data_IF_835013441393
#
_entry.id   IF_835013441393
#
_cell.length_a   1.000
_cell.length_b   1.000
_cell.length_c   1.000
_cell.angle_alpha   90.00
_cell.angle_beta   90.00
_cell.angle_gamma   90.00
#
_symmetry.space_group_name_H-M   'P 1'
#
loop_
_entity.id
_entity.type
_entity.pdbx_description
1 polymer ?
#
# COMPACT_ATOMS: atom_id res chain seq x y z
N UNK A 1 19.15 -0.85 3.34
CA UNK A 1 18.45 0.57 3.23
C UNK A 1 16.78 0.22 3.25
N UNK A 2 16.10 0.62 4.50
CA UNK A 2 14.69 -0.15 5.16
C UNK A 2 14.26 1.28 4.37
N UNK A 3 13.34 1.08 3.93
CA UNK A 3 11.60 1.77 3.29
C UNK A 3 10.45 1.25 3.42
N UNK A 4 9.61 2.01 4.50
CA UNK A 4 8.57 0.93 4.63
C UNK A 4 7.19 2.37 3.96
N UNK A 5 6.13 1.49 3.77
CA UNK A 5 4.12 2.27 3.80
C UNK A 5 4.01 2.41 5.45
N UNK A 6 3.67 3.32 6.19
CA UNK A 6 3.23 3.97 7.46
C UNK A 6 1.64 3.40 7.21
N UNK A 7 1.11 2.68 7.77
CA UNK A 7 -0.54 1.80 8.01
C UNK A 7 -0.62 3.16 9.34
N UNK A 8 -1.43 4.37 9.49
CA UNK A 8 -1.51 4.92 10.57
C UNK A 8 -2.43 4.33 11.51
N UNK A 9 -3.57 3.17 11.11
CA UNK A 9 -3.97 2.76 12.10
C UNK A 9 -3.63 1.98 12.95
N UNK A 10 -2.71 1.11 12.35
CA UNK A 10 -1.71 0.05 12.86
C UNK A 10 -0.71 0.22 13.78
N UNK A 11 0.18 1.02 12.62
CA UNK A 11 1.47 1.50 12.59
C UNK A 11 1.42 2.51 14.02
N UNK A 12 0.41 3.20 13.83
CA UNK A 12 0.93 5.15 14.47
C UNK A 12 -0.33 4.99 15.80
N UNK A 13 -0.80 3.65 16.67
CA UNK A 13 -1.31 3.66 17.81
C UNK A 13 -2.97 4.97 17.34
N UNK A 14 -3.44 5.08 16.40
CA UNK A 14 -3.93 6.41 15.92
C UNK A 14 -3.83 7.98 16.17
N UNK A 15 -2.55 8.15 16.30
CA UNK A 15 -2.09 9.28 15.92
C UNK A 15 -2.52 10.36 15.22
N UNK A 16 -2.42 9.37 14.09
CA UNK A 16 -3.54 10.30 12.65
C UNK A 16 -4.09 9.69 11.80
N UNK A 17 -5.46 9.62 10.94
CA UNK A 17 -5.72 9.15 9.84
C UNK A 17 -5.41 9.22 8.81
N UNK A 18 -5.83 8.80 7.89
CA UNK A 18 -5.53 9.41 6.37
C UNK A 18 -6.88 9.14 5.65
N UNK A 19 -7.74 9.39 6.19
CA UNK A 19 -9.19 9.97 5.41
C UNK A 19 -9.48 10.89 5.28
N UNK A 20 -8.79 11.92 6.41
CA UNK A 20 -9.32 12.85 6.52
C UNK A 20 -7.84 14.38 6.29
N UNK A 21 -8.47 15.29 6.71
CA UNK A 21 -6.98 16.41 6.43
C UNK A 21 -5.33 15.97 6.92
N UNK A 22 -4.69 16.42 6.42
CA UNK A 22 -3.20 15.70 6.83
C UNK A 22 -2.50 16.82 7.92
N UNK A 23 -3.52 17.74 8.31
CA UNK A 23 -3.15 18.55 9.52
C UNK A 23 -2.39 17.80 11.03
N UNK A 24 -3.04 16.73 11.07
CA UNK A 24 -2.92 15.59 12.34
C UNK A 24 -1.34 15.01 12.48
N UNK A 25 -1.55 14.87 11.10
CA UNK A 25 0.06 14.29 10.47
C UNK A 25 1.44 14.91 10.71
N UNK A 26 1.16 16.12 9.80
CA UNK A 26 1.88 17.59 10.12
C UNK A 26 1.96 17.98 11.26
N UNK A 27 1.25 18.27 12.03
CA UNK A 27 1.70 18.50 13.31
C UNK A 27 2.26 17.22 14.15
N UNK A 28 2.33 16.11 13.92
CA UNK A 28 3.03 15.15 14.71
C UNK A 28 4.28 14.90 14.04
N UNK A 29 4.68 15.18 13.07
CA UNK A 29 5.93 15.46 12.44
C UNK A 29 6.35 16.72 12.94
N UNK A 30 5.69 17.47 12.69
CA UNK A 30 6.60 19.15 13.62
C UNK A 30 7.27 18.72 15.10
N UNK A 31 6.13 18.40 15.77
CA UNK A 31 6.34 18.32 17.23
C UNK A 31 7.64 17.35 17.29
N UNK A 32 7.72 16.40 16.59
CA UNK A 32 8.80 15.63 16.66
C UNK A 32 10.18 16.58 16.56
N UNK A 33 10.48 17.42 15.53
CA UNK A 33 11.38 18.43 15.53
C UNK A 33 11.50 19.69 16.30
N UNK A 34 10.14 20.16 16.78
CA UNK A 34 10.38 21.00 17.83
C UNK A 34 10.97 20.54 18.92
N UNK A 35 11.01 19.19 19.54
CA UNK A 35 11.55 18.90 21.00
C UNK A 35 12.71 18.59 20.35
N UNK A 36 13.44 18.53 19.04
CA UNK A 36 14.75 18.75 18.85
C UNK A 36 15.31 19.84 18.92
N UNK A 37 14.59 21.09 18.81
CA UNK A 37 14.80 22.75 19.06
C UNK A 37 14.96 22.58 17.52
N UNK A 38 14.49 22.39 16.56
CA UNK A 38 14.57 22.69 15.15
C UNK A 38 13.10 22.98 14.67
N UNK A 39 13.06 24.16 13.51
CA UNK A 39 11.75 23.99 13.15
C UNK A 39 11.17 23.56 11.75
N UNK A 40 10.51 22.52 11.89
CA UNK A 40 10.18 21.41 11.36
C UNK A 40 10.16 22.09 9.31
N UNK A 41 11.20 21.73 8.70
CA UNK A 41 11.36 22.22 7.20
C UNK A 41 10.87 21.18 6.77
N UNK A 42 10.36 20.70 5.67
CA UNK A 42 9.89 19.80 4.46
C UNK A 42 10.47 20.30 3.16
N UNK A 43 10.87 19.37 2.64
CA UNK A 43 11.25 19.41 1.28
C UNK A 43 10.45 18.86 0.58
N UNK A 44 10.92 18.47 -1.03
CA UNK A 44 9.85 17.46 -1.73
C UNK A 44 10.72 17.37 -3.06
N UNK A 45 9.95 17.17 -4.15
CA UNK A 45 10.25 17.22 -5.80
C UNK A 45 11.77 18.38 -5.93
N UNK A 46 11.23 19.54 -6.22
CA UNK A 46 11.98 20.46 -6.78
C UNK A 46 12.20 21.36 -5.66
N UNK A 47 11.55 21.58 -4.28
CA UNK A 47 11.84 22.51 -3.29
C UNK A 47 12.29 22.16 -1.66
N UNK A 48 13.24 22.63 -1.52
CA UNK A 48 14.09 22.36 -0.08
C UNK A 48 13.44 22.81 1.02
N UNK A 49 12.45 23.78 0.99
CA UNK A 49 12.26 24.79 2.33
C UNK A 49 10.35 24.67 1.88
N UNK A 50 9.57 24.03 2.47
CA UNK A 50 8.16 24.42 2.70
C UNK A 50 8.11 24.33 3.91
N UNK A 51 6.64 24.86 4.48
CA UNK A 51 6.01 24.73 5.96
C UNK A 51 5.31 24.13 6.12
N UNK A 52 4.96 23.41 7.23
CA UNK A 52 3.83 22.39 7.28
C UNK A 52 2.58 22.88 6.90
N UNK A 53 2.03 24.23 6.96
CA UNK A 53 1.02 24.83 6.46
C UNK A 53 0.96 24.55 4.85
N UNK A 54 1.99 25.15 3.93
CA UNK A 54 1.83 24.67 2.53
C UNK A 54 2.15 23.39 2.10
N UNK A 55 2.04 22.73 3.13
CA UNK A 55 2.29 20.76 2.69
C UNK A 55 0.91 20.48 3.19
N UNK A 56 0.34 20.89 4.52
CA UNK A 56 -1.06 20.70 4.50
C UNK A 56 -2.12 20.86 3.17
N UNK A 57 -1.79 22.12 2.98
CA UNK A 57 -2.74 23.16 1.75
C UNK A 57 -2.34 21.83 0.36
N UNK A 58 -1.04 21.96 -0.38
CA UNK A 58 -0.96 20.97 -1.44
C UNK A 58 -1.89 20.01 -1.15
N UNK A 59 -1.51 18.68 -0.35
CA UNK A 59 -2.13 17.61 0.23
C UNK A 59 -3.51 17.62 0.24
N UNK A 60 -3.85 18.33 1.09
CA UNK A 60 -5.66 18.15 1.36
C UNK A 60 -6.29 18.51 0.25
N UNK A 61 -5.87 19.66 -0.82
CA UNK A 61 -6.39 20.07 -2.08
C UNK A 61 -6.13 18.94 -3.17
N UNK A 62 -5.76 18.30 -2.73
CA UNK A 62 -5.53 17.31 -3.81
C UNK A 62 -6.14 15.83 -3.99
N UNK A 63 -7.14 16.10 -3.64
CA UNK A 63 -8.79 14.99 -3.42
C UNK A 63 -9.65 15.02 -4.15
N UNK A 64 -9.48 15.49 -5.27
CA UNK A 64 -10.81 15.46 -5.99
C UNK A 64 -11.22 13.87 -6.56
N UNK A 65 -12.56 13.65 -6.16
CA UNK A 65 -12.58 12.35 -6.59
C UNK A 65 -12.96 11.29 -5.54
N UNK A 66 -11.73 11.53 -4.61
CA UNK A 66 -11.98 10.63 -3.24
C UNK A 66 -12.98 10.81 -2.61
N UNK A 67 -13.27 9.37 -2.13
CA UNK A 67 -14.74 9.32 -1.28
C UNK A 67 -14.55 9.77 0.14
N UNK A 68 -15.77 10.15 1.15
CA UNK A 68 -15.06 10.14 2.78
C UNK A 68 -13.99 9.26 3.53
N UNK A 69 -14.12 8.16 2.77
CA UNK A 69 -13.71 6.88 3.15
C UNK A 69 -12.27 6.14 2.95
N UNK A 70 -12.08 6.91 1.82
CA UNK A 70 -10.81 6.53 1.22
C UNK A 70 -9.10 7.71 1.87
N UNK A 71 -8.46 6.52 1.47
CA UNK A 71 -7.62 7.21 2.13
C UNK A 71 -7.39 8.86 1.22
N UNK A 72 -6.80 10.01 1.39
CA UNK A 72 -6.55 11.29 1.19
C UNK A 72 -4.96 11.34 0.92
N UNK A 73 -3.91 10.55 1.57
CA UNK A 73 -2.58 10.57 1.45
C UNK A 73 -2.38 9.38 2.19
N UNK A 74 -0.64 8.94 2.01
CA UNK A 74 -0.04 7.84 2.55
C UNK A 74 0.81 8.23 3.38
N UNK A 75 1.75 8.34 4.14
CA UNK A 75 2.59 8.42 5.03
C UNK A 75 3.66 7.20 4.50
N UNK A 76 5.08 7.20 4.18
CA UNK A 76 6.50 6.21 4.15
C UNK A 76 7.46 7.09 4.96
N UNK A 77 8.51 5.62 5.44
CA UNK A 77 9.38 6.21 6.26
C UNK A 77 10.88 5.56 5.06
N UNK A 78 12.01 6.08 5.49
CA UNK A 78 12.99 6.07 5.04
C UNK A 78 14.20 5.60 6.25
N UNK A 79 14.53 4.50 6.70
CA UNK A 79 15.23 4.42 7.97
C UNK A 79 16.39 3.65 7.18
N UNK A 80 17.85 4.42 7.24
CA UNK A 80 18.89 3.79 7.13
C UNK A 80 19.71 3.76 8.22
N UNK A 81 20.16 2.41 8.03
CA UNK A 81 21.12 1.83 9.32
C UNK A 81 21.75 2.76 9.74
N UNK A 82 22.57 2.60 11.52
CA UNK A 82 23.67 3.17 11.21
C UNK A 82 24.46 2.80 10.50
N UNK A 83 25.23 1.99 9.99
CA UNK A 83 26.06 1.55 9.16
C UNK A 83 26.09 2.19 8.02
N UNK A 84 24.99 2.61 7.32
CA UNK A 84 24.40 2.90 6.00
C UNK A 84 25.17 4.96 6.44
N UNK A 85 24.04 5.47 7.29
CA UNK A 85 24.44 6.73 7.88
C UNK A 85 25.56 7.02 8.10
N UNK A 86 26.43 6.30 8.56
CA UNK A 86 28.14 6.25 8.64
C UNK A 86 28.42 6.45 7.59
N UNK A 87 27.98 5.59 6.71
CA UNK A 87 28.76 5.04 5.24
C UNK A 87 28.60 6.54 4.61
N UNK A 88 27.72 7.53 4.14
CA UNK A 88 26.65 8.15 3.81
C UNK A 88 27.73 9.75 4.54
N UNK A 89 28.06 9.64 5.86
CA UNK A 89 28.31 10.72 6.53
C UNK A 89 27.33 11.30 7.61
N UNK A 90 26.08 10.67 7.77
CA UNK A 90 24.84 11.56 7.94
C UNK A 90 24.31 12.65 7.32
N UNK A 91 24.86 12.80 5.67
CA UNK A 91 24.94 13.90 5.18
C UNK A 91 23.28 13.61 5.20
N UNK A 92 22.34 15.62 5.40
CA UNK A 92 21.05 15.36 4.88
C UNK A 92 21.26 15.30 3.57
N UNK A 93 21.68 16.35 2.62
CA UNK A 93 21.77 16.82 1.22
C UNK A 93 21.90 15.48 0.53
N UNK A 94 22.60 14.37 0.80
CA UNK A 94 22.28 13.09 0.44
C UNK A 94 21.17 12.10 0.25
N UNK A 95 20.45 12.62 2.07
CA UNK A 95 19.40 12.00 2.41
C UNK A 95 17.98 12.27 1.21
N UNK A 96 18.36 13.76 1.49
CA UNK A 96 17.17 14.44 0.15
C UNK A 96 17.56 13.63 -1.41
N UNK A 97 18.43 13.85 -1.48
CA UNK A 97 18.80 13.42 -2.83
C UNK A 97 18.36 12.04 -3.10
N UNK A 98 18.64 11.00 -2.57
CA UNK A 98 18.60 9.48 -2.53
C UNK A 98 16.66 9.35 -2.22
N UNK A 99 16.43 10.28 -1.51
CA UNK A 99 14.84 9.98 -1.06
C UNK A 99 13.94 10.86 -2.28
N UNK A 100 14.78 11.56 -3.48
CA UNK A 100 14.18 12.03 -4.39
C UNK A 100 13.94 10.51 -5.65
N UNK A 101 15.35 10.06 -5.51
CA UNK A 101 15.57 8.72 -6.10
C UNK A 101 14.36 8.22 -5.97
N UNK A 102 14.20 7.50 -4.82
CA UNK A 102 13.36 6.78 -3.97
C UNK A 102 11.78 7.08 -4.43
N UNK A 103 11.70 8.47 -4.54
CA UNK A 103 10.27 8.66 -4.86
C UNK A 103 9.87 8.70 -5.94
N UNK A 104 10.94 8.73 -6.88
CA UNK A 104 10.83 8.37 -8.73
C UNK A 104 10.81 6.92 -8.98
N UNK A 105 11.12 6.11 -8.08
CA UNK A 105 10.97 4.68 -8.00
C UNK A 105 9.33 4.35 -7.66
N UNK A 106 8.92 5.21 -6.75
CA UNK A 106 7.76 5.19 -5.96
C UNK A 106 6.80 5.11 -7.06
N UNK A 107 6.79 6.34 -8.01
CA UNK A 107 5.74 6.58 -8.76
C UNK A 107 5.44 6.00 -10.29
N UNK A 108 6.91 5.36 -10.59
CA UNK A 108 7.27 4.45 -11.88
C UNK A 108 6.54 3.25 -11.48
N UNK A 109 6.89 2.76 -10.03
CA UNK A 109 6.15 1.21 -9.02
C UNK A 109 4.52 1.02 -9.89
N UNK A 110 3.50 1.97 -10.13
CA UNK A 110 2.45 2.31 -10.44
C UNK A 110 2.17 1.75 -12.08
N UNK A 111 1.18 0.42 -11.74
CA UNK A 111 0.91 -0.27 -13.00
C UNK A 111 -0.79 0.66 -13.51
N UNK A 112 -0.62 1.31 -14.48
CA UNK A 112 -1.82 1.64 -15.24
C UNK A 112 -2.36 0.84 -16.27
N UNK A 113 -3.37 0.95 -16.40
CA UNK A 113 -4.45 0.15 -17.29
C UNK A 113 -3.75 0.53 -18.69
N UNK A 114 -3.84 1.08 -18.82
CA UNK A 114 -3.27 1.78 -20.45
C UNK A 114 -1.55 2.22 -20.63
N UNK A 115 -0.89 1.49 -19.80
CA UNK A 115 0.19 0.82 -20.16
C UNK A 115 1.00 2.62 -19.88
N UNK A 116 0.39 3.90 -19.67
CA UNK A 116 1.42 4.60 -19.31
C UNK A 116 2.33 4.65 -17.90
N UNK A 117 3.49 5.32 -17.82
CA UNK A 117 4.48 5.07 -16.71
C UNK A 117 4.39 6.75 -16.19
N UNK A 118 4.07 6.66 -15.02
CA UNK A 118 4.63 7.81 -14.24
C UNK A 118 6.00 7.88 -13.52
N UNK A 119 6.23 9.10 -13.34
CA UNK A 119 7.72 9.74 -12.77
C UNK A 119 7.10 10.27 -11.40
N UNK A 120 8.22 10.94 -10.95
CA UNK A 120 8.24 12.44 -9.91
C UNK A 120 7.44 13.53 -9.94
N UNK A 121 7.40 13.60 -10.90
CA UNK A 121 6.28 15.11 -11.19
C UNK A 121 4.83 14.85 -11.11
N UNK A 122 4.48 13.44 -11.15
CA UNK A 122 3.33 13.36 -11.42
C UNK A 122 2.76 12.97 -9.92
N UNK A 123 3.57 13.30 -8.85
CA UNK A 123 3.52 13.37 -7.26
C UNK A 123 3.12 14.37 -6.65
N UNK A 124 2.55 14.33 -5.61
CA UNK A 124 2.06 15.75 -4.55
C UNK A 124 2.61 15.22 -3.75
N UNK A 125 4.05 15.18 -2.92
CA UNK A 125 4.38 14.71 -1.89
C UNK A 125 5.27 15.77 -1.37
N UNK A 126 6.19 15.66 0.10
CA UNK A 126 6.72 16.36 0.73
C UNK A 126 7.75 15.32 1.64
N UNK A 127 8.87 15.79 2.46
CA UNK A 127 9.39 14.99 3.66
C UNK A 127 9.81 15.81 4.39
N UNK A 128 10.39 15.66 5.60
CA UNK A 128 11.06 15.66 6.63
C UNK A 128 11.83 15.08 7.37
N UNK A 129 13.20 15.35 7.47
CA UNK A 129 14.18 14.58 7.97
C UNK A 129 14.16 14.97 9.80
N UNK A 130 14.45 13.66 10.21
CA UNK A 130 14.43 13.62 11.81
C UNK A 130 15.78 12.91 12.21
N UNK A 131 16.64 13.47 13.39
CA UNK A 131 17.74 13.04 14.02
C UNK A 131 17.51 12.15 15.08
N UNK A 132 17.15 12.16 15.95
CA UNK A 132 16.31 11.30 16.71
C UNK A 132 15.36 10.27 17.30
N UNK A 133 15.34 9.14 17.70
CA UNK A 133 14.52 8.32 17.81
C UNK A 133 14.03 7.90 19.26
N UNK A 134 13.04 7.79 19.69
CA UNK A 134 12.97 7.59 20.89
C UNK A 134 12.27 5.90 20.86
N UNK A 135 13.01 5.32 22.66
CA UNK A 135 11.74 3.95 22.89
C UNK A 135 10.59 4.42 23.23
N UNK A 136 9.84 3.18 23.04
CA UNK A 136 8.52 2.99 22.80
C UNK A 136 8.13 2.01 24.33
N UNK A 137 6.73 1.80 24.65
CA UNK A 137 6.70 0.95 25.60
C UNK A 137 6.47 -0.46 25.56
N UNK A 138 6.35 -0.98 23.87
CA UNK A 138 6.57 -1.94 22.97
C UNK A 138 7.67 -2.55 22.69
N UNK A 139 8.86 -1.63 22.65
CA UNK A 139 9.94 -2.05 22.14
C UNK A 139 10.20 -2.86 23.11
N UNK A 140 11.19 -4.10 22.94
CA UNK A 140 12.03 -5.44 23.59
C UNK A 140 12.78 -5.27 24.82
N UNK A 141 13.49 -3.87 24.26
CA UNK A 141 14.71 -3.19 25.59
C UNK A 141 13.94 -2.42 26.62
N UNK A 142 12.64 -1.82 26.40
CA UNK A 142 11.37 -1.24 27.55
C UNK A 142 10.92 -2.31 28.04
N UNK A 143 10.65 -3.47 27.95
CA UNK A 143 9.74 -4.59 28.09
C UNK A 143 10.75 -5.25 28.87
N UNK A 144 12.60 -5.46 28.33
CA UNK A 144 13.79 -6.05 29.26
C UNK A 144 13.92 -4.90 30.72
N UNK A 145 13.23 -3.87 30.50
CA UNK A 145 14.24 -2.77 31.47
C UNK A 145 15.36 -2.29 31.29
N UNK A 146 15.48 -2.58 29.99
CA UNK A 146 17.06 -1.77 29.76
C UNK A 146 17.16 -0.41 28.89
N UNK A 147 15.75 0.29 28.97
CA UNK A 147 15.45 1.26 28.08
C UNK A 147 14.25 1.72 28.94
N UNK A 148 14.20 3.18 28.75
CA UNK A 148 12.67 3.74 29.21
C UNK A 148 11.78 4.47 27.89
N UNK A 149 10.59 4.47 28.30
CA UNK A 149 9.95 5.17 27.16
C UNK A 149 10.10 6.68 26.91
N UNK A 150 9.74 7.24 25.94
CA UNK A 150 10.69 8.47 25.84
C UNK A 150 12.42 8.52 25.40
N UNK A 151 13.40 7.57 26.17
CA UNK A 151 14.31 7.79 26.36
C UNK A 151 15.46 7.62 25.05
N UNK A 152 15.87 8.51 24.34
CA UNK A 152 16.12 8.24 23.04
C UNK A 152 17.43 7.21 22.91
N UNK A 153 16.97 7.10 21.61
CA UNK A 153 17.56 5.08 20.85
C UNK A 153 19.22 6.42 20.75
N UNK A 154 20.42 4.89 21.33
CA UNK A 154 21.68 5.76 21.01
C UNK A 154 22.07 5.12 19.59
N UNK A 155 23.58 5.94 19.24
CA UNK A 155 23.96 6.24 18.15
C UNK A 155 23.03 6.79 16.54
N UNK A 156 23.70 7.03 15.44
CA UNK A 156 23.31 7.41 14.44
C UNK A 156 21.40 7.10 14.36
N UNK A 157 20.83 7.78 14.38
CA UNK A 157 18.95 7.46 13.86
C UNK A 157 18.18 8.43 13.28
N UNK A 158 18.97 8.68 12.48
CA UNK A 158 18.38 10.34 11.25
C UNK A 158 17.76 9.43 10.48
N UNK A 159 16.43 9.51 10.31
CA UNK A 159 15.17 8.90 8.93
C UNK A 159 14.53 9.91 8.75
N UNK A 160 13.43 10.01 6.99
CA UNK A 160 12.93 10.37 6.50
C UNK A 160 11.65 10.19 6.49
N UNK A 161 10.76 10.98 7.10
CA UNK A 161 9.47 10.93 6.73
C UNK A 161 8.67 11.38 5.52
N UNK A 162 7.88 11.03 4.88
CA UNK A 162 7.37 11.19 3.68
C UNK A 162 6.28 11.04 3.93
N UNK A 163 5.11 12.32 3.33
CA UNK A 163 4.04 12.50 3.11
C UNK A 163 3.51 12.59 1.37
N UNK A 164 2.68 11.61 0.91
CA UNK A 164 2.21 11.86 -0.49
C UNK A 164 0.54 11.85 -0.71
N UNK A 165 0.67 12.22 -1.66
CA UNK A 165 -0.90 12.32 -2.08
C UNK A 165 -1.55 10.83 -2.13
N UNK A 166 -2.74 10.54 -2.15
CA UNK A 166 -3.31 9.26 -3.01
C UNK A 166 -3.39 9.74 -4.46
N UNK A 167 -3.53 10.76 -4.79
CA UNK A 167 -3.95 11.13 -5.96
C UNK A 167 -3.01 11.91 -6.85
N UNK A 168 -2.46 11.89 -7.93
CA UNK A 168 -1.89 12.39 -8.97
C UNK A 168 -2.06 13.79 -9.25
N UNK A 169 -0.63 14.99 -9.71
CA UNK A 169 -0.75 16.41 -9.72
C UNK A 169 -2.00 16.72 -10.44
N UNK A 170 -2.65 16.27 -11.65
CA UNK A 170 -3.93 16.30 -12.16
C UNK A 170 -4.69 15.91 -11.68
N UNK A 171 -4.70 15.27 -10.45
CA UNK A 171 -5.92 14.67 -9.68
C UNK A 171 -6.88 13.91 -10.60
N UNK A 172 -6.30 13.18 -11.36
CA UNK A 172 -6.73 11.94 -12.73
C UNK A 172 -7.02 10.28 -12.04
N UNK A 173 -5.79 10.63 -11.41
CA UNK A 173 -5.48 8.64 -11.15
C UNK A 173 -5.15 8.76 -10.05
N UNK A 174 -5.69 7.75 -9.28
CA UNK A 174 -5.79 7.32 -7.50
C UNK A 174 -4.73 6.27 -7.64
N UNK A 175 -3.83 6.94 -6.45
CA UNK A 175 -1.89 6.53 -6.06
C UNK A 175 -2.19 5.75 -4.38
N UNK A 176 -2.85 4.10 -5.12
CA UNK A 176 -2.66 3.30 -3.54
C UNK A 176 -1.88 2.68 -3.46
N UNK A 177 -1.00 2.67 -2.89
CA UNK A 177 0.38 2.21 -3.09
C UNK A 177 0.43 0.75 -1.83
N UNK A 178 -0.59 1.08 -0.67
CA UNK A 178 -1.36 -0.38 0.09
C UNK A 178 -2.25 -1.39 -0.71
N UNK A 179 -2.69 -0.84 -1.55
CA UNK A 179 -3.57 -1.90 -2.69
C UNK A 179 -3.25 -3.14 -3.42
N UNK A 180 -3.55 -3.14 -4.39
CA UNK A 180 -2.85 -4.45 -5.25
C UNK A 180 -1.67 -4.42 -5.35
N UNK A 181 -1.71 -5.55 -5.22
CA UNK A 181 -0.04 -6.15 -5.63
C UNK A 181 0.46 -5.80 -7.12
N UNK A 182 -0.20 -6.03 -8.36
CA UNK A 182 -0.62 -5.77 -9.57
C UNK A 182 -0.62 -4.05 -9.97
N UNK A 183 -0.88 -3.63 -9.20
CA UNK A 183 -1.17 -2.52 -9.39
C UNK A 183 0.16 -1.49 -8.38
N UNK A 184 0.91 -1.80 -7.37
CA UNK A 184 1.73 -1.55 -6.67
C UNK A 184 2.67 -2.73 -5.96
N UNK A 185 3.70 -2.90 -6.26
CA UNK A 185 4.45 -3.97 -6.14
C UNK A 185 5.48 -3.39 -4.69
N UNK A 186 5.03 -3.20 -3.68
CA UNK A 186 5.24 -2.99 -2.42
C UNK A 186 6.77 -3.30 -2.35
N UNK A 187 6.77 -4.85 -2.15
CA UNK A 187 8.11 -5.44 -1.79
C UNK A 187 9.41 -5.19 -2.83
N UNK A 188 8.47 -5.20 -4.13
CA UNK A 188 9.62 -4.76 -5.38
C UNK A 188 9.82 -3.19 -5.00
N UNK A 189 9.16 -2.24 -4.90
CA UNK A 189 10.14 -0.85 -4.48
C UNK A 189 10.61 -0.59 -2.90
N UNK A 190 10.68 -1.76 -2.19
CA UNK A 190 11.44 -1.69 -0.97
C UNK A 190 13.08 -2.28 -1.35
N UNK A 191 12.91 -3.78 -2.31
CA UNK A 191 14.15 -4.04 -2.95
C UNK A 191 14.86 -3.19 -3.59
N UNK A 192 14.05 -2.25 -4.93
CA UNK A 192 14.95 -1.03 -5.78
C UNK A 192 15.85 -0.28 -5.25
N UNK A 193 14.53 0.29 -3.80
CA UNK A 193 15.25 1.47 -2.99
C UNK A 193 16.73 0.43 -2.40
N UNK A 194 16.60 -0.60 -1.75
CA UNK A 194 18.13 -0.90 -1.33
C UNK A 194 19.43 -0.57 -2.35
N UNK A 195 18.80 -1.40 -3.41
CA UNK A 195 19.43 -1.34 -4.68
C UNK A 195 20.17 0.00 -4.69
N UNK A 196 19.13 0.81 -4.50
CA UNK A 196 19.25 2.58 -5.11
C UNK A 196 20.30 2.96 -4.33
N UNK A 197 20.19 2.57 -2.73
CA UNK A 197 21.16 3.35 -2.17
C UNK A 197 22.52 2.41 -2.36
N UNK A 198 23.12 1.72 -2.59
CA UNK A 198 24.31 0.71 -3.14
C UNK A 198 24.62 1.34 -4.35
N UNK A 199 23.91 1.26 -4.74
CA UNK A 199 24.38 2.05 -6.74
C UNK A 199 24.56 3.52 -6.20
N UNK A 200 24.15 4.56 -5.72
CA UNK A 200 24.71 6.00 -5.35
C UNK A 200 25.46 6.38 -4.43
N UNK A 201 25.67 5.22 -3.61
CA UNK A 201 26.25 5.48 -2.49
C UNK A 201 27.84 4.52 -2.74
N UNK A 202 27.74 3.45 -3.54
CA UNK A 202 28.66 2.39 -3.93
C UNK A 202 28.84 1.58 -2.39
N UNK A 203 28.14 1.60 -1.66
CA UNK A 203 27.54 0.77 -0.39
C UNK A 203 27.30 -0.91 -0.86
N UNK A 204 27.68 -1.94 0.54
CA UNK A 204 27.60 -3.08 0.18
C UNK A 204 26.54 -3.50 1.33
N UNK A 205 25.35 -3.16 1.30
CA UNK A 205 24.38 -4.04 2.26
C UNK A 205 24.46 -4.90 2.77
N UNK A 206 24.71 -5.09 3.80
CA UNK A 206 24.37 -6.64 4.91
C UNK A 206 23.44 -7.16 4.54
N UNK A 207 23.40 -8.84 5.29
CA UNK A 207 21.75 -9.83 4.87
C UNK A 207 20.66 -8.92 5.87
N UNK A 208 21.49 -8.15 6.95
CA UNK A 208 20.23 -7.93 7.76
C UNK A 208 19.51 -6.53 7.44
N UNK A 209 20.35 -5.23 6.40
CA UNK A 209 20.06 -4.46 5.94
C UNK A 209 19.11 -4.24 4.87
N UNK A 210 18.86 -5.88 4.07
CA UNK A 210 18.13 -6.10 2.63
C UNK A 210 16.68 -6.70 2.98
N UNK A 211 15.57 -6.28 2.61
CA UNK A 211 14.39 -6.33 2.77
C UNK A 211 14.56 -8.09 2.91
N UNK A 212 14.12 -8.66 3.84
CA UNK A 212 13.53 -10.46 4.12
C UNK A 212 12.06 -10.44 3.54
N UNK A 213 11.80 -11.04 1.91
CA UNK A 213 10.69 -11.68 2.30
C UNK A 213 10.38 -13.52 2.24
N UNK A 214 9.62 -13.47 4.02
CA UNK A 214 9.31 -14.50 4.32
C UNK A 214 8.84 -15.77 3.10
N UNK A 215 10.15 -16.51 3.05
CA UNK A 215 9.40 -17.48 1.60
C UNK A 215 8.68 -18.12 1.54
N UNK A 216 7.77 -18.58 0.82
CA UNK A 216 6.69 -19.29 0.93
C UNK A 216 7.06 -20.55 1.35
N UNK A 217 6.55 -21.27 2.21
CA UNK A 217 6.84 -22.98 2.86
C UNK A 217 5.74 -23.56 1.99
N UNK A 218 6.46 -23.98 1.10
CA UNK A 218 5.72 -25.02 0.07
C UNK A 218 5.70 -26.47 0.87
N UNK A 219 6.59 -27.04 2.11
CA UNK A 219 6.29 -27.91 2.70
C UNK A 219 4.67 -28.56 3.13
N UNK A 220 3.95 -27.35 3.47
CA UNK A 220 2.66 -27.15 3.69
C UNK A 220 1.23 -27.09 2.24
N UNK A 221 1.97 -27.87 1.22
CA UNK A 221 1.16 -27.06 -0.11
C UNK A 221 0.39 -28.27 -0.26
N UNK A 222 0.69 -29.71 0.27
CA UNK A 222 -0.16 -30.73 0.18
C UNK A 222 -1.17 -30.91 1.27
N UNK A 223 -1.07 -30.09 2.28
CA UNK A 223 -2.57 -30.02 3.47
C UNK A 223 -3.36 -29.33 3.01
N UNK A 224 -2.55 -28.08 2.40
CA UNK A 224 -3.52 -26.70 1.77
C UNK A 224 -4.04 -27.56 0.80
N UNK A 225 -3.95 -28.55 -0.21
CA UNK A 225 -4.43 -29.03 -1.24
C UNK A 225 -5.93 -30.03 -1.01
N UNK A 226 -5.30 -30.83 -0.12
CA UNK A 226 -6.11 -31.70 1.43
C UNK A 226 -7.58 -30.76 1.25
N UNK A 227 -7.00 -29.83 2.10
CA UNK A 227 -8.39 -28.54 2.84
C UNK A 227 -9.13 -28.26 1.67
N UNK A 228 -8.48 -27.82 0.39
CA UNK A 228 -9.32 -27.29 -0.56
C UNK A 228 -9.91 -28.46 -1.17
N UNK A 229 -9.53 -29.50 -1.24
CA UNK A 229 -10.79 -31.07 -2.00
C UNK A 229 -11.56 -31.00 -0.97
N UNK A 230 -11.69 -30.74 0.23
CA UNK A 230 -12.52 -30.53 1.21
C UNK A 230 -13.67 -29.66 1.09
N UNK A 231 -13.20 -28.77 0.67
CA UNK A 231 -14.11 -27.74 0.71
C UNK A 231 -14.90 -27.55 -0.54
N UNK A 232 -14.29 -28.26 -1.43
CA UNK A 232 -14.81 -28.26 -2.97
C UNK A 232 -16.12 -29.45 -2.87
N UNK A 233 -15.69 -30.32 -2.10
CA UNK A 233 -16.63 -31.96 -1.74
C UNK A 233 -17.86 -31.05 -1.26
N UNK A 234 -17.77 -29.54 -0.01
CA UNK A 234 -18.78 -29.62 0.55
C UNK A 234 -19.54 -28.67 -0.16
N UNK A 235 -19.14 -28.12 -1.07
CA UNK A 235 -19.58 -27.23 -2.24
C UNK A 235 -20.12 -28.27 -3.27
N UNK A 236 -19.80 -28.99 -4.14
CA UNK A 236 -20.93 -30.09 -4.62
C UNK A 236 -21.78 -30.61 -4.27
N UNK A 237 -22.31 -30.46 -2.66
CA UNK A 237 -22.80 -31.27 -2.11
C UNK A 237 -23.94 -30.05 -2.17
N UNK A 238 -23.97 -28.75 -2.24
CA UNK A 238 -24.55 -28.08 -2.28
C UNK A 238 -25.07 -27.46 -3.62
N UNK A 239 -24.93 -27.93 -4.44
CA UNK A 239 -25.00 -27.58 -5.72
C UNK A 239 -25.50 -28.26 -7.31
N UNK A 240 -26.50 -27.93 -7.80
CA UNK A 240 -26.83 -29.03 -9.00
C UNK A 240 -25.49 -29.33 -9.64
N UNK A 241 -25.68 -30.39 -10.47
CA UNK A 241 -24.83 -31.19 -11.53
C UNK A 241 -24.47 -30.42 -12.44
N UNK A 242 -24.91 -29.91 -12.94
CA UNK A 242 -24.35 -28.52 -13.69
C UNK A 242 -23.17 -27.44 -13.16
N UNK A 243 -23.59 -26.69 -12.26
CA UNK A 243 -22.46 -26.34 -11.32
C UNK A 243 -21.52 -26.73 -10.76
N UNK A 244 -21.33 -28.25 -10.45
CA UNK A 244 -20.10 -28.82 -9.70
C UNK A 244 -19.20 -28.91 -10.35
N UNK A 245 -17.89 -27.96 -9.33
CA UNK A 245 -16.67 -27.67 -9.34
C UNK A 245 -16.13 -29.10 -9.49
N UNK A 246 -15.16 -29.14 -10.23
CA UNK A 246 -13.82 -30.36 -10.94
C UNK A 246 -12.77 -29.73 -9.43
N UNK A 247 -12.63 -30.85 -8.70
CA UNK A 247 -11.43 -30.52 -7.52
C UNK A 247 -10.15 -30.60 -7.99
N UNK A 248 -9.95 -31.26 -9.09
CA UNK A 248 -8.46 -31.27 -9.82
C UNK A 248 -8.24 -29.89 -10.55
N UNK A 249 -8.89 -29.07 -11.47
CA UNK A 249 -9.08 -28.07 -11.74
C UNK A 249 -8.81 -26.81 -10.85
N UNK A 250 -9.62 -26.86 -9.49
CA UNK A 250 -9.36 -26.09 -8.10
C UNK A 250 -8.67 -26.09 -7.57
N UNK A 251 -7.76 -27.25 -7.76
CA UNK A 251 -6.14 -27.53 -7.04
C UNK A 251 -5.40 -26.83 -8.06
N UNK A 252 -5.17 -27.03 -8.90
CA UNK A 252 -4.55 -26.94 -9.95
C UNK A 252 -4.18 -24.74 -10.23
N UNK A 253 -5.48 -24.26 -10.32
CA UNK A 253 -5.87 -23.00 -10.10
C UNK A 253 -5.39 -22.29 -8.55
N UNK A 254 -5.54 -23.37 -7.52
CA UNK A 254 -5.05 -22.83 -6.43
C UNK A 254 -3.35 -22.61 -6.10
N UNK A 255 -2.70 -24.11 -6.77
CA UNK A 255 -1.13 -24.21 -7.05
C UNK A 255 -0.46 -23.11 -7.77
N UNK A 256 -1.14 -22.59 -9.30
CA UNK A 256 -1.11 -21.27 -9.79
C UNK A 256 -1.01 -19.75 -9.36
N UNK A 257 -1.99 -19.97 -8.23
CA UNK A 257 -2.12 -18.63 -7.55
C UNK A 257 -1.31 -19.19 -6.04
N UNK A 258 -0.24 -19.84 -5.68
CA UNK A 258 0.32 -20.22 -5.01
C UNK A 258 -0.13 -20.46 -3.70
N UNK A 259 -1.53 -20.63 -3.79
CA UNK A 259 -2.30 -20.80 -1.86
C UNK A 259 -2.57 -19.14 -1.95
N UNK A 260 -2.82 -17.70 -2.92
CA UNK A 260 -2.38 -16.36 -2.11
C UNK A 260 -4.25 -16.16 -1.26
N UNK A 261 -3.86 -15.05 -0.86
CA UNK A 261 -5.33 -14.69 0.09
C UNK A 261 -6.66 -14.33 -0.57
N UNK A 262 -5.98 -14.28 -1.87
CA UNK A 262 -7.30 -13.89 -3.09
C UNK A 262 -7.85 -15.60 -3.30
N UNK A 263 -7.21 -15.98 -3.72
CA UNK A 263 -7.68 -17.41 -4.12
C UNK A 263 -8.60 -18.18 -2.46
N UNK A 264 -7.84 -18.24 -1.41
CA UNK A 264 -8.92 -18.00 -0.52
C UNK A 264 -10.36 -17.20 0.09
N UNK A 265 -10.33 -15.80 -0.39
CA UNK A 265 -11.78 -15.09 -0.15
C UNK A 265 -12.10 -15.44 -1.31
N UNK A 266 -11.82 -15.85 -2.61
CA UNK A 266 -12.63 -16.40 -3.60
C UNK A 266 -13.26 -17.45 -3.69
N UNK A 267 -12.70 -18.76 -3.05
CA UNK A 267 -13.33 -19.90 -2.49
C UNK A 267 -14.52 -19.54 -1.32
N UNK A 268 -14.15 -18.58 -0.26
CA UNK A 268 -14.93 -18.68 0.37
C UNK A 268 -16.39 -17.66 0.43
N UNK A 269 -15.92 -17.13 -0.85
CA UNK A 269 -17.16 -16.45 -1.71
C UNK A 269 -17.93 -17.27 -3.00
N UNK A 270 -17.78 -18.48 -3.23
CA UNK A 270 -17.94 -19.50 -4.14
C UNK A 270 -18.87 -20.33 -2.64
N UNK A 271 -18.28 -20.61 -1.49
CA UNK A 271 -18.90 -21.34 -0.41
C UNK A 271 -20.23 -21.01 0.19
N UNK A 272 -20.27 -19.83 0.53
CA UNK A 272 -21.28 -18.66 0.90
C UNK A 272 -22.36 -18.52 -0.43
N UNK A 273 -22.02 -18.58 -1.65
CA UNK A 273 -23.28 -18.53 -2.37
C UNK A 273 -23.95 -20.04 -2.69
N UNK A 274 -23.31 -21.04 -2.51
CA UNK A 274 -23.18 -22.65 -2.31
C UNK A 274 -24.31 -22.60 -0.98
N UNK A 275 -23.88 -22.42 -0.08
CA UNK A 275 -24.73 -22.53 1.57
C UNK A 275 -25.84 -21.44 1.06
N UNK A 276 -26.12 -20.23 0.46
CA UNK A 276 -27.30 -19.53 0.31
C UNK A 276 -28.74 -20.04 -1.20
N UNK A 277 -28.05 -21.16 -1.39
CA UNK A 277 -28.17 -21.53 -2.93
C UNK A 277 -28.49 -20.71 -4.10
N UNK A 278 -27.55 -19.65 -3.76
CA UNK A 278 -27.23 -18.93 -5.13
C UNK A 278 -26.34 -19.27 -6.24
N UNK A 279 -26.47 -19.69 -7.44
CA UNK A 279 -25.73 -19.85 -8.78
C UNK A 279 -24.24 -19.56 -8.22
N UNK A 280 -23.64 -20.73 -8.90
CA UNK A 280 -21.95 -20.22 -8.93
C UNK A 280 -21.24 -20.65 -10.20
N UNK A 281 -21.89 -19.88 -11.32
CA UNK A 281 -21.43 -20.20 -12.73
C UNK A 281 -20.16 -19.65 -12.86
N UNK A 282 -19.88 -18.43 -11.72
CA UNK A 282 -18.77 -17.78 -12.63
C UNK A 282 -17.47 -18.03 -11.05
N UNK A 283 -17.67 -19.16 -10.71
CA UNK A 283 -16.66 -19.61 -9.62
C UNK A 283 -15.09 -20.05 -10.57
N UNK A 284 -14.80 -20.39 -11.32
CA UNK A 284 -13.63 -20.42 -11.58
C UNK A 284 -13.13 -19.34 -12.56
N UNK A 285 -13.91 -18.29 -12.91
CA UNK A 285 -13.26 -17.13 -13.12
C UNK A 285 -12.87 -16.23 -11.86
N UNK A 286 -13.66 -16.53 -10.84
CA UNK A 286 -13.40 -15.82 -9.67
C UNK A 286 -12.57 -16.48 -8.84
N UNK A 287 -12.25 -17.21 -9.07
CA UNK A 287 -11.10 -18.48 -8.35
C UNK A 287 -9.39 -18.05 -8.90
N UNK A 288 -9.62 -17.59 -10.38
CA UNK A 288 -8.80 -17.69 -11.24
C UNK A 288 -8.31 -15.99 -10.98
N UNK A 289 -8.96 -15.08 -11.17
CA UNK A 289 -8.92 -13.62 -10.95
C UNK A 289 -8.97 -13.07 -10.06
N UNK A 290 -9.92 -13.57 -9.24
CA UNK A 290 -10.05 -12.76 -7.67
C UNK A 290 -11.61 -11.33 -8.26
N UNK A 291 -12.16 -11.62 -9.85
CA UNK A 291 -13.10 -10.54 -9.78
C UNK A 291 -14.54 -11.30 -10.02
N UNK A 292 -15.47 -10.93 -10.20
CA UNK A 292 -16.26 -11.32 -10.44
C UNK A 292 -16.90 -10.89 -12.33
N UNK A 293 -17.32 -12.07 -12.55
CA UNK A 293 -17.66 -11.68 -14.29
C UNK A 293 -18.50 -10.93 -14.21
N UNK A 294 -18.43 -9.69 -14.96
CA UNK A 294 -19.86 -8.78 -15.42
C UNK A 294 -20.68 -9.59 -16.19
N UNK A 295 -21.92 -10.25 -15.23
CA UNK A 295 -22.93 -10.29 -16.13
C UNK A 295 -23.23 -9.96 -17.48
N UNK A 296 -23.61 -10.19 -18.41
CA UNK A 296 -24.58 -9.72 -19.39
C UNK A 296 -25.46 -9.12 -18.83
N UNK A 297 -25.62 -8.34 -18.49
CA UNK A 297 -26.45 -7.26 -18.69
C UNK A 297 -27.87 -7.70 -19.29
N UNK A 298 -28.68 -8.27 -19.04
CA UNK A 298 -29.90 -8.40 -19.99
C UNK A 298 -30.27 -7.19 -20.27
N UNK A 299 -30.64 -7.20 -21.53
CA UNK A 299 -30.61 -5.88 -22.64
C UNK A 299 -31.80 -4.76 -22.34
N UNK A 300 -32.40 -4.91 -21.23
CA UNK A 300 -33.43 -4.03 -20.77
C UNK A 300 -33.09 -2.88 -20.04
N UNK A 301 -32.54 -2.66 -19.73
CA UNK A 301 -31.58 -1.57 -18.83
C UNK A 301 -31.02 -0.32 -19.34
N UNK A 302 -30.05 -0.95 -20.85
CA UNK A 302 -29.31 0.02 -21.55
C UNK A 302 -30.45 1.17 -22.79
N UNK A 303 -31.40 0.21 -23.12
CA UNK A 303 -32.68 0.59 -23.80
C UNK A 303 -33.56 1.99 -22.84
N UNK A 304 -33.48 1.49 -21.53
CA UNK A 304 -33.86 2.75 -20.89
C UNK A 304 -33.39 4.08 -20.53
N UNK A 305 -31.93 3.66 -20.21
CA UNK A 305 -30.96 4.51 -19.81
C UNK A 305 -30.82 5.42 -21.01
N UNK A 306 -30.82 4.58 -22.47
CA UNK A 306 -30.35 5.56 -23.59
C UNK A 306 -31.72 6.69 -23.60
N UNK A 307 -32.77 5.98 -23.77
CA UNK A 307 -34.47 6.90 -23.50
C UNK A 307 -34.41 8.24 -22.51
N UNK A 308 -33.90 7.80 -21.01
CA UNK A 308 -33.47 8.66 -19.98
C UNK A 308 -32.12 9.82 -20.42
N UNK A 309 -31.53 9.38 -21.38
CA UNK A 309 -30.03 10.21 -21.32
C UNK A 309 -30.13 10.64 -22.55
N UNK A 310 -30.88 10.74 -23.54
CA UNK A 310 -31.31 11.64 -24.49
C UNK A 310 -32.61 12.58 -24.27
N UNK A 311 -33.45 12.05 -22.49
CA UNK A 311 -33.75 13.33 -22.07
C UNK A 311 -33.47 14.48 -21.40
N UNK A 312 -31.89 13.87 -20.85
CA UNK A 312 -30.85 14.91 -20.50
C UNK A 312 -30.02 15.87 -20.76
N UNK A 313 -29.68 15.20 -21.90
CA UNK A 313 -28.99 15.57 -23.03
C UNK A 313 -28.90 17.24 -23.06
N UNK A 314 -29.58 18.05 -22.20
CA UNK A 314 -29.13 19.66 -21.84
C UNK A 314 -28.42 20.15 -21.05
N UNK A 315 -27.48 19.98 -20.48
CA UNK A 315 -26.19 20.36 -19.70
C UNK A 315 -24.79 19.73 -19.01
N UNK A 316 -23.93 19.98 -19.52
CA UNK A 316 -22.34 19.75 -18.90
C UNK A 316 -21.49 18.31 -19.38
N UNK A 317 -20.81 18.63 -19.48
CA UNK A 317 -19.98 17.28 -19.53
C UNK A 317 -19.62 17.12 -18.40
N UNK A 318 -19.30 16.07 -18.09
CA UNK A 318 -18.28 15.81 -16.77
C UNK A 318 -16.74 14.32 -17.32
N UNK A 319 -16.16 15.24 -17.03
CA UNK A 319 -14.41 14.33 -17.56
C UNK A 319 -14.60 13.38 -16.10
N UNK A 320 -14.80 12.10 -16.93
CA UNK A 320 -14.49 11.24 -16.58
C UNK A 320 -12.55 10.87 -15.27
N UNK A 321 -13.04 10.79 -14.15
CA UNK A 321 -11.86 10.78 -13.41
C UNK A 321 -11.80 8.70 -13.88
N UNK A 322 -10.58 8.10 -13.38
CA UNK A 322 -10.11 6.92 -13.04
C UNK A 322 -10.42 6.60 -11.31
N UNK A 323 -11.67 6.50 -11.36
CA UNK A 323 -11.90 5.86 -9.95
C UNK A 323 -11.67 4.50 -9.70
N UNK A 324 -10.53 3.89 -9.03
CA UNK A 324 -9.96 2.61 -8.89
C UNK A 324 -9.97 2.21 -6.97
N UNK A 325 -11.40 2.69 -6.41
CA UNK A 325 -11.88 2.77 -5.31
C UNK A 325 -12.05 1.23 -5.35
N UNK A 326 -11.17 0.64 -4.20
CA UNK A 326 -11.00 -0.92 -4.20
C UNK A 326 -10.97 -1.08 -2.63
N UNK A 327 -11.77 -2.24 -1.99
CA UNK A 327 -12.04 -2.50 -0.44
C UNK A 327 -11.07 -2.66 0.28
N UNK A 328 -10.46 -3.02 1.52
CA UNK A 328 -9.63 -3.26 2.33
C UNK A 328 -9.43 -4.29 2.13
N UNK A 329 -8.25 -4.79 2.10
CA UNK A 329 -8.07 -6.43 2.21
C UNK A 329 -7.36 -6.28 3.64
N UNK A 330 -7.26 -7.01 4.63
CA UNK A 330 -7.04 -7.38 5.99
C UNK A 330 -5.79 -7.90 5.71
N UNK A 331 -4.76 -7.32 5.49
CA UNK A 331 -2.75 -7.63 5.53
C UNK A 331 -2.57 -7.73 7.23
N UNK A 332 -2.14 -8.90 7.12
CA UNK A 332 -1.48 -8.99 8.61
C UNK A 332 -0.41 -10.09 8.35
N UNK A 333 0.84 -9.67 7.15
CA UNK A 333 1.67 -9.57 7.02
C UNK A 333 2.74 -8.26 7.02
N UNK A 334 2.77 -8.01 7.91
CA UNK A 334 3.66 -6.48 8.10
C UNK A 334 4.74 -7.38 9.02
N UNK A 335 5.88 -7.06 8.42
CA UNK A 335 7.35 -7.84 8.51
C UNK A 335 7.77 -6.55 9.67
N UNK A 336 7.08 -7.23 11.08
CA UNK A 336 7.97 -6.39 12.15
C UNK A 336 8.80 -7.63 12.18
N UNK A 337 10.43 -6.60 11.30
CA UNK A 337 11.67 -6.89 12.20
C UNK A 337 11.91 -6.02 13.81
N UNK A 338 12.44 -6.52 14.41
CA UNK A 338 12.92 -5.90 15.49
C UNK A 338 13.84 -4.72 14.92
N UNK A 339 13.82 -3.79 15.47
CA UNK A 339 14.76 -2.49 15.69
C UNK A 339 15.05 -2.70 16.51
#
# INVERSE_FOLDING_TARGET
MYVKLINPVTHGKAAYNNTGSSAQTLNYLKQEAEKEGQEASFFGAEKDAQTAAEVMQDIDNNVKGLRATEAKFYSLVISPSTDELSHIGNSEKKLKEYTREVMEQYASNFKLKDGRTLDSENLVWAATIHHDRSYRGTDPEVEAGSAKVGEKRPGLQTHVHIIVSARDTEQKITLNPGGRRDRFNLTEWQKEAGKQFEKQFGYTAQEREKVQTKLRDSSRDTARAAKIMERVDRINLLVPKEQKLDPQRVQQLAEKREYDKTFYRSIATVERRAEAGIPIDNAYHLLTTGREQPQPQQVTTAALRAVQQALRSGQGQDEKTETIAEKKGRNRDELDIEM
#
